data_IF_219333984192
#
_entry.id   IF_219333984192
#
_cell.length_a   1.000
_cell.length_b   1.000
_cell.length_c   1.000
_cell.angle_alpha   90.00
_cell.angle_beta   90.00
_cell.angle_gamma   90.00
#
_symmetry.space_group_name_H-M   'P 1'
#
loop_
_entity.id
_entity.type
_entity.pdbx_description
1 polymer ?
#
# COMPACT_ATOMS: atom_id res chain seq x y z
N UNK A 1 -9.80 8.46 2.33
CA UNK A 1 -8.54 8.99 2.91
C UNK A 1 -8.11 8.23 4.17
N UNK A 2 -6.85 7.19 3.84
CA UNK A 2 -6.67 6.35 4.66
C UNK A 2 -5.52 6.96 5.99
N UNK A 3 -4.76 7.88 5.56
CA UNK A 3 -3.85 8.36 6.23
C UNK A 3 -4.57 9.15 7.31
N UNK A 4 -6.40 9.16 7.02
CA UNK A 4 -7.15 10.66 8.03
C UNK A 4 -7.58 9.31 8.90
N UNK A 5 -7.48 8.37 8.63
CA UNK A 5 -7.63 7.90 10.37
C UNK A 5 -6.65 7.24 10.77
N UNK A 6 -5.36 7.77 11.25
CA UNK A 6 -4.56 7.74 12.05
C UNK A 6 -4.68 9.13 13.26
N UNK A 7 -5.35 10.13 12.59
CA UNK A 7 -5.87 11.10 13.56
C UNK A 7 -6.83 10.95 14.27
N UNK A 8 -7.45 9.82 14.27
CA UNK A 8 -8.44 9.03 15.38
C UNK A 8 -7.99 8.34 16.55
N UNK A 9 -6.93 7.89 15.59
CA UNK A 9 -5.92 7.09 16.84
C UNK A 9 -4.70 7.44 17.28
N UNK A 10 -4.23 8.80 17.00
CA UNK A 10 -3.98 9.22 18.25
C UNK A 10 -2.15 9.17 16.90
N UNK A 11 -2.32 8.46 15.91
CA UNK A 11 -1.20 7.84 15.01
C UNK A 11 -0.58 9.09 14.45
N UNK A 12 0.33 8.90 12.90
CA UNK A 12 0.65 9.36 12.28
C UNK A 12 0.03 9.35 10.94
N UNK A 13 -0.91 10.35 9.85
CA UNK A 13 -1.16 9.99 8.68
C UNK A 13 -0.26 9.96 7.64
N UNK A 14 0.44 9.56 6.71
CA UNK A 14 1.05 10.57 5.66
C UNK A 14 0.52 10.17 3.92
N UNK A 15 0.52 10.61 3.44
CA UNK A 15 -0.39 10.52 1.93
C UNK A 15 1.84 10.61 1.08
N UNK A 16 2.13 9.45 0.36
CA UNK A 16 2.85 9.39 -0.58
C UNK A 16 3.00 9.17 -2.13
N UNK A 17 3.18 9.97 -2.66
CA UNK A 17 3.05 10.01 -4.43
C UNK A 17 4.22 9.51 -4.96
N UNK A 18 5.39 10.07 -4.46
CA UNK A 18 6.51 9.23 -5.08
C UNK A 18 7.23 8.44 -3.94
N UNK A 19 8.51 8.06 -4.84
CA UNK A 19 9.17 6.78 -4.33
C UNK A 19 9.96 7.47 -3.00
N UNK A 20 10.62 8.82 -3.59
CA UNK A 20 11.01 9.85 -2.44
C UNK A 20 10.11 10.11 -1.04
N UNK A 21 8.91 10.44 -1.68
CA UNK A 21 8.60 10.97 0.00
C UNK A 21 7.84 9.02 0.21
N UNK A 22 7.66 8.13 0.24
CA UNK A 22 7.74 6.78 0.64
C UNK A 22 8.83 6.23 1.33
N UNK A 23 10.13 6.71 0.86
CA UNK A 23 11.53 6.55 1.55
C UNK A 23 11.20 7.72 2.33
N UNK A 24 10.87 8.85 2.62
CA UNK A 24 11.33 9.72 3.63
C UNK A 24 10.38 9.49 4.88
N UNK A 25 9.26 9.61 4.49
CA UNK A 25 7.98 8.88 5.63
C UNK A 25 7.99 7.44 6.04
N UNK A 26 8.94 6.92 5.41
CA UNK A 26 9.24 5.19 6.19
C UNK A 26 10.41 5.35 7.64
N UNK A 27 11.31 6.63 7.07
CA UNK A 27 12.77 7.11 8.19
C UNK A 27 12.20 7.85 8.90
N UNK A 28 11.15 8.62 9.56
CA UNK A 28 10.67 9.47 9.94
C UNK A 28 9.34 8.18 11.08
N UNK A 29 8.40 7.76 10.42
CA UNK A 29 7.67 6.59 11.10
C UNK A 29 8.96 5.59 11.73
N UNK A 30 9.91 5.29 11.17
CA UNK A 30 10.78 4.57 12.14
C UNK A 30 11.25 5.41 13.57
N UNK A 31 12.65 6.20 12.42
CA UNK A 31 12.92 7.36 13.93
C UNK A 31 11.75 7.73 15.11
N UNK A 32 10.63 8.01 14.65
CA UNK A 32 9.73 8.39 15.65
C UNK A 32 9.01 7.65 16.66
N UNK A 33 9.34 6.60 16.35
CA UNK A 33 8.45 5.32 16.90
C UNK A 33 7.03 5.76 17.10
N UNK A 34 6.36 6.18 16.73
CA UNK A 34 4.90 6.15 16.72
C UNK A 34 3.85 5.31 15.75
N UNK A 35 2.89 4.97 15.92
CA UNK A 35 2.01 4.16 14.90
C UNK A 35 1.45 5.32 14.03
N UNK A 36 1.90 4.45 12.71
CA UNK A 36 1.90 5.20 11.37
C UNK A 36 1.27 4.61 10.49
N UNK A 37 0.87 5.30 10.00
CA UNK A 37 0.10 4.74 8.62
C UNK A 37 0.33 5.42 7.35
N UNK A 38 1.02 4.97 6.38
CA UNK A 38 1.71 5.77 5.06
C UNK A 38 0.66 5.47 4.06
N UNK A 39 -0.08 5.96 3.22
CA UNK A 39 -1.00 6.01 2.02
C UNK A 39 0.00 6.11 0.53
N UNK A 40 0.65 4.87 0.07
CA UNK A 40 1.29 5.13 -1.24
C UNK A 40 0.15 4.96 -2.26
N UNK A 41 0.39 5.92 -3.00
CA UNK A 41 -0.33 5.84 -4.27
C UNK A 41 0.39 4.95 -5.40
N UNK A 42 -0.09 4.25 -5.80
CA UNK A 42 0.32 3.12 -6.37
C UNK A 42 -0.54 3.15 -7.86
N UNK A 43 -0.10 2.80 -9.24
CA UNK A 43 -0.58 2.49 -10.58
C UNK A 43 -1.60 1.11 -10.49
N UNK A 44 -3.32 2.12 -10.86
CA UNK A 44 -3.88 0.22 -10.60
C UNK A 44 -3.73 -0.37 -11.65
N UNK A 45 -2.67 -0.39 -12.41
CA UNK A 45 -2.17 -1.28 -13.31
C UNK A 45 -1.22 -2.09 -13.18
N UNK A 46 -0.20 -1.28 -12.31
CA UNK A 46 1.15 -1.89 -11.89
C UNK A 46 0.95 -3.28 -11.51
N UNK A 47 -0.10 -3.82 -11.12
CA UNK A 47 -0.17 -5.45 -10.60
C UNK A 47 -0.32 -6.11 -11.52
N UNK A 48 0.09 -7.86 -11.31
CA UNK A 48 -1.01 -8.62 -12.09
C UNK A 48 -2.11 -9.37 -11.06
N UNK A 49 -2.53 -10.15 -11.45
CA UNK A 49 -4.14 -10.65 -10.62
C UNK A 49 -3.79 -11.41 -9.27
N UNK A 50 -2.74 -12.23 -9.68
CA UNK A 50 -2.30 -12.86 -8.71
C UNK A 50 -0.89 -12.95 -8.64
N UNK A 51 0.04 -11.79 -8.84
CA UNK A 51 1.74 -11.84 -8.77
C UNK A 51 2.16 -12.82 -9.42
N UNK A 52 3.26 -13.54 -8.40
CA UNK A 52 4.63 -14.85 -8.82
C UNK A 52 3.14 -16.02 -9.03
N UNK A 53 1.92 -16.31 -8.00
CA UNK A 53 1.41 -17.51 -8.20
C UNK A 53 0.18 -17.88 -9.39
N UNK A 54 0.49 -16.79 -10.49
CA UNK A 54 -0.65 -16.68 -11.26
C UNK A 54 -0.90 -18.36 -11.86
N UNK A 55 0.15 -19.07 -11.58
CA UNK A 55 0.29 -20.72 -11.93
C UNK A 55 -1.04 -21.29 -11.62
N UNK A 56 -1.58 -21.28 -9.80
CA UNK A 56 -2.10 -22.26 -9.62
C UNK A 56 -3.83 -20.84 -9.71
N UNK A 57 -4.08 -20.15 -10.56
CA UNK A 57 -5.57 -19.17 -10.76
C UNK A 57 -5.83 -20.98 -11.75
N UNK A 58 -7.62 -20.91 -10.69
CA UNK A 58 -8.54 -21.86 -11.47
C UNK A 58 -8.30 -21.57 -12.42
N UNK A 59 -8.29 -22.59 -13.52
CA UNK A 59 -8.75 -22.76 -15.00
C UNK A 59 -10.39 -22.59 -15.33
N UNK A 60 -10.37 -21.45 -15.75
CA UNK A 60 -12.02 -21.21 -16.21
C UNK A 60 -12.73 -22.53 -17.22
N UNK A 61 -13.07 -23.27 -16.42
CA UNK A 61 -13.98 -24.40 -17.40
C UNK A 61 -14.27 -23.66 -18.65
N UNK A 62 -13.90 -23.95 -19.93
CA UNK A 62 -13.81 -23.33 -21.20
C UNK A 62 -15.54 -23.86 -20.90
N UNK A 63 -16.70 -23.07 -21.35
CA UNK A 63 -18.00 -22.61 -21.41
C UNK A 63 -18.25 -23.72 -22.90
N UNK A 64 -18.87 -24.88 -23.25
CA UNK A 64 -19.43 -25.61 -24.41
C UNK A 64 -19.87 -24.68 -24.86
#
# INVERSE_FOLDING_TARGET
RYEKLMDAFGGVGVLATTPAELRNAMEEAIRGRKPTLINAVIDEKAGTESGRITSLNPAAKKKP
#
